data_IF_193106150988
#
_entry.id   IF_193106150988
#
_cell.length_a   1.000
_cell.length_b   1.000
_cell.length_c   1.000
_cell.angle_alpha   90.00
_cell.angle_beta   90.00
_cell.angle_gamma   90.00
#
_symmetry.space_group_name_H-M   'P 1'
#
loop_
_entity.id
_entity.type
_entity.pdbx_description
1 polymer ?
#
# COMPACT_ATOMS: atom_id res chain seq x y z
N UNK A 1 6.46 -20.38 14.46
CA UNK A 1 7.98 -19.57 15.65
C UNK A 1 7.17 -19.83 16.95
N UNK A 2 8.19 -20.22 18.00
CA UNK A 2 7.69 -20.51 19.22
C UNK A 2 7.56 -19.70 20.39
N UNK A 3 6.64 -19.72 21.69
CA UNK A 3 6.48 -18.41 22.21
C UNK A 3 7.47 -17.60 22.86
N UNK A 4 8.95 -18.32 23.02
CA UNK A 4 9.64 -17.36 23.25
C UNK A 4 10.15 -16.06 22.19
N UNK A 5 10.66 -16.90 21.35
CA UNK A 5 10.91 -16.11 19.84
C UNK A 5 9.83 -14.66 19.48
N UNK A 6 8.68 -15.76 19.61
CA UNK A 6 7.29 -14.54 19.45
C UNK A 6 6.81 -13.54 20.52
N UNK A 7 7.71 -13.76 22.22
CA UNK A 7 7.70 -12.85 22.92
C UNK A 7 8.70 -11.59 22.85
N UNK A 8 9.58 -12.12 22.65
CA UNK A 8 10.68 -10.96 21.93
C UNK A 8 10.76 -10.32 21.10
N UNK A 9 10.20 -10.68 19.69
CA UNK A 9 10.03 -9.89 18.70
C UNK A 9 8.97 -8.63 19.11
N UNK A 10 8.04 -9.14 19.79
CA UNK A 10 6.96 -8.27 20.02
C UNK A 10 7.49 -7.25 21.34
N UNK A 11 8.20 -7.12 21.69
CA UNK A 11 8.98 -6.83 22.79
C UNK A 11 9.80 -5.78 22.05
N UNK A 12 10.76 -6.23 21.22
CA UNK A 12 12.08 -5.20 20.34
C UNK A 12 10.83 -4.33 19.45
N UNK A 13 9.63 -4.65 19.11
CA UNK A 13 8.83 -4.13 18.09
C UNK A 13 8.24 -2.68 18.84
N UNK A 14 7.61 -3.31 19.51
CA UNK A 14 7.15 -2.18 21.35
C UNK A 14 8.41 -1.10 21.31
N UNK A 15 9.36 -1.69 21.89
CA UNK A 15 10.40 -0.87 22.35
C UNK A 15 11.26 -0.26 21.10
N UNK A 16 11.40 -0.39 20.23
CA UNK A 16 11.82 0.26 18.90
C UNK A 16 10.97 1.42 18.51
N UNK A 17 9.42 1.75 19.12
CA UNK A 17 8.72 2.54 18.40
C UNK A 17 8.82 3.76 19.16
N UNK A 18 9.05 4.82 18.92
CA UNK A 18 8.75 6.14 19.36
C UNK A 18 7.34 7.09 19.91
N UNK A 19 6.84 5.93 19.09
CA UNK A 19 5.28 6.82 19.06
C UNK A 19 4.39 6.16 19.72
N UNK A 20 3.29 6.48 20.61
CA UNK A 20 2.21 5.34 21.06
C UNK A 20 1.09 4.94 19.93
N UNK A 21 1.52 4.61 18.91
CA UNK A 21 1.23 3.67 17.89
C UNK A 21 2.15 2.67 17.60
N UNK A 22 1.67 1.52 17.76
CA UNK A 22 2.89 0.24 17.51
C UNK A 22 2.31 -0.58 15.94
N UNK A 23 2.11 -0.55 15.09
CA UNK A 23 1.73 -1.65 14.05
C UNK A 23 2.71 -2.46 14.08
N UNK A 24 1.61 -3.73 13.88
CA UNK A 24 2.24 -5.45 13.45
C UNK A 24 1.64 -5.63 12.37
N UNK A 25 2.54 -6.03 11.46
CA UNK A 25 2.15 -6.54 10.00
C UNK A 25 2.12 -7.81 10.03
N UNK A 26 1.19 -8.18 9.38
CA UNK A 26 1.07 -9.98 9.70
C UNK A 26 0.71 -10.30 8.01
N UNK A 27 1.26 -11.57 7.48
CA UNK A 27 0.68 -12.17 6.50
C UNK A 27 0.60 -13.42 6.69
N UNK A 28 -0.75 -13.73 5.80
CA UNK A 28 -1.10 -15.01 5.95
C UNK A 28 -1.93 -15.77 4.39
N UNK A 29 -1.13 -16.82 4.04
CA UNK A 29 -2.13 -17.10 2.88
C UNK A 29 -3.09 -18.12 2.96
N UNK A 30 -3.10 -18.61 4.17
CA UNK A 30 -4.57 -19.80 4.26
C UNK A 30 -4.52 -18.86 6.00
N UNK A 31 -5.87 -19.20 6.78
CA UNK A 31 -6.59 -19.05 8.29
C UNK A 31 -7.55 -20.53 8.80
N UNK A 32 -6.41 -21.35 9.17
CA UNK A 32 -6.47 -22.91 9.69
C UNK A 32 -6.40 -22.09 11.01
N UNK A 33 -7.27 -23.32 12.14
CA UNK A 33 -6.95 -23.37 13.31
C UNK A 33 -6.00 -23.31 14.18
N UNK A 34 -4.63 -23.37 13.48
CA UNK A 34 -3.47 -23.45 13.77
C UNK A 34 -3.11 -21.68 13.60
N UNK A 35 -3.16 -21.15 12.99
CA UNK A 35 -2.89 -20.17 12.65
C UNK A 35 -4.15 -19.13 13.49
N UNK A 36 -5.30 -19.28 14.09
CA UNK A 36 -5.81 -19.12 15.17
C UNK A 36 -5.22 -19.02 16.29
N UNK A 37 -4.79 -20.01 16.33
CA UNK A 37 -4.41 -20.26 17.83
C UNK A 37 -3.11 -19.21 17.98
N UNK A 38 -1.77 -19.70 16.97
CA UNK A 38 -0.86 -18.52 16.61
C UNK A 38 -1.88 -16.91 17.14
N UNK A 39 -2.37 -16.41 16.38
CA UNK A 39 -2.53 -15.28 16.75
C UNK A 39 -3.61 -14.72 17.82
N UNK A 40 -4.53 -15.54 18.56
CA UNK A 40 -5.29 -15.75 19.63
C UNK A 40 -3.38 -15.35 20.79
N UNK A 41 -2.56 -16.51 20.34
CA UNK A 41 -1.38 -15.95 21.47
C UNK A 41 -0.29 -14.43 21.46
N UNK A 42 -0.64 -14.44 20.22
CA UNK A 42 0.11 -12.26 19.58
C UNK A 42 -0.89 -11.82 20.43
N UNK A 43 -2.29 -11.89 20.50
CA UNK A 43 -2.68 -10.85 21.05
C UNK A 43 -2.39 -11.06 22.81
N UNK A 44 -2.26 -11.66 23.17
CA UNK A 44 -2.68 -12.27 24.98
C UNK A 44 -0.77 -11.66 25.13
N UNK A 45 0.34 -12.02 24.18
CA UNK A 45 1.44 -11.45 24.34
C UNK A 45 2.16 -9.88 24.05
N UNK A 46 1.06 -9.63 23.19
CA UNK A 46 0.81 -8.00 22.97
C UNK A 46 0.09 -7.27 24.34
N UNK A 47 -0.68 -7.71 24.85
CA UNK A 47 -2.01 -7.04 25.81
C UNK A 47 -0.61 -6.91 27.17
N UNK A 48 0.45 -8.23 26.96
CA UNK A 48 1.02 -8.04 28.45
C UNK A 48 2.28 -7.05 28.19
N UNK A 49 2.58 -6.87 26.85
CA UNK A 49 3.92 -6.30 26.29
C UNK A 49 3.31 -5.06 26.34
N UNK A 50 2.63 -4.17 25.85
CA UNK A 50 1.59 -3.14 25.33
C UNK A 50 2.32 -1.62 25.97
N UNK A 51 2.56 -2.09 27.33
CA UNK A 51 3.34 -0.72 28.32
C UNK A 51 2.80 0.94 27.70
N UNK A 52 1.23 0.57 27.63
CA UNK A 52 0.31 1.88 27.50
C UNK A 52 0.34 2.10 25.82
N UNK A 53 0.93 1.80 25.19
CA UNK A 53 1.07 1.81 23.44
C UNK A 53 -0.28 1.05 22.95
N UNK A 54 -0.97 1.80 22.19
CA UNK A 54 -1.56 1.09 21.39
C UNK A 54 -1.34 0.41 19.99
N UNK A 55 -1.80 -0.86 20.47
CA UNK A 55 -1.06 -1.82 19.65
C UNK A 55 -2.09 -2.01 18.02
N UNK A 56 -1.53 -1.59 16.81
CA UNK A 56 -2.72 -2.52 16.05
C UNK A 56 -2.09 -3.46 15.01
N UNK A 57 -2.97 -4.13 14.99
CA UNK A 57 -2.31 -5.37 14.12
C UNK A 57 -3.10 -4.98 12.41
N UNK A 58 -2.54 -5.43 11.64
CA UNK A 58 -2.83 -5.57 9.90
C UNK A 58 -2.12 -6.83 9.62
N UNK A 59 -3.24 -7.62 8.67
CA UNK A 59 -3.10 -9.21 8.00
C UNK A 59 -3.30 -8.27 6.73
N UNK A 60 -1.97 -8.89 6.07
CA UNK A 60 -2.34 -9.15 4.34
C UNK A 60 -3.01 -10.55 4.31
N UNK A 61 -3.97 -11.05 3.72
CA UNK A 61 -4.53 -11.87 3.24
C UNK A 61 -4.33 -12.17 1.66
N UNK A 62 -4.22 -13.49 0.82
CA UNK A 62 -4.78 -13.37 -0.61
C UNK A 62 -6.18 -14.20 -0.09
N UNK A 63 -7.14 -13.57 -0.92
CA UNK A 63 -8.56 -14.23 -0.83
C UNK A 63 -8.62 -15.74 -0.68
N UNK A 64 -8.87 -15.95 1.37
CA UNK A 64 -9.06 -17.06 1.92
C UNK A 64 -10.47 -16.91 2.02
N UNK A 65 -10.81 -18.28 2.49
CA UNK A 65 -12.23 -18.51 3.43
C UNK A 65 -12.31 -17.97 4.59
N UNK A 66 -12.61 -16.89 5.19
CA UNK A 66 -13.32 -16.72 5.75
C UNK A 66 -14.14 -17.38 6.31
N UNK A 67 -14.22 -17.29 7.79
CA UNK A 67 -15.82 -17.88 8.92
C UNK A 67 -15.96 -17.14 9.38
N UNK A 68 -17.61 -16.90 10.12
CA UNK A 68 -17.88 -15.80 10.94
C UNK A 68 -16.51 -15.87 12.03
N UNK A 69 -16.34 -17.25 13.02
CA UNK A 69 -14.80 -17.09 13.97
C UNK A 69 -13.99 -16.23 13.50
N UNK A 70 -13.59 -16.11 12.18
CA UNK A 70 -12.79 -15.26 12.13
C UNK A 70 -12.38 -13.88 12.32
N UNK A 71 -14.00 -13.52 11.30
CA UNK A 71 -14.70 -11.87 11.49
C UNK A 71 -14.84 -11.84 12.62
N UNK A 72 -15.52 -12.40 13.35
CA UNK A 72 -15.42 -11.95 14.95
C UNK A 72 -14.10 -11.39 15.96
N UNK A 73 -13.15 -12.88 15.99
CA UNK A 73 -11.85 -12.63 16.02
C UNK A 73 -11.15 -10.85 15.84
N UNK A 74 -11.50 -11.17 14.14
CA UNK A 74 -10.93 -9.60 14.10
C UNK A 74 -11.68 -8.31 14.20
N UNK A 75 -12.33 -8.57 14.26
CA UNK A 75 -13.80 -7.28 14.99
C UNK A 75 -13.51 -7.01 16.58
N UNK A 76 -13.41 -7.99 17.19
CA UNK A 76 -12.70 -8.10 18.74
C UNK A 76 -11.85 -7.73 18.95
N UNK A 77 -10.43 -8.17 18.37
CA UNK A 77 -9.03 -7.18 18.51
C UNK A 77 -8.52 -6.20 17.33
N UNK A 78 -9.80 -5.40 16.39
CA UNK A 78 -9.58 -4.31 15.92
C UNK A 78 -8.17 -4.78 14.48
N UNK A 79 -8.27 -5.89 13.96
CA UNK A 79 -7.36 -5.75 13.28
C UNK A 79 -8.06 -5.34 11.62
N UNK A 80 -6.96 -4.47 10.89
CA UNK A 80 -6.65 -3.91 9.84
C UNK A 80 -6.59 -4.74 8.76
N UNK A 81 -7.64 -5.70 8.05
CA UNK A 81 -7.51 -6.69 6.79
C UNK A 81 -7.68 -5.92 5.60
N UNK A 82 -6.18 -6.25 4.90
CA UNK A 82 -5.58 -6.16 3.74
C UNK A 82 -6.00 -7.27 2.48
N UNK A 83 -6.57 -7.29 1.89
CA UNK A 83 -6.25 -8.25 0.94
C UNK A 83 -5.74 -7.86 -0.35
N UNK A 84 -5.22 -8.93 -0.49
CA UNK A 84 -4.43 -8.64 -1.63
C UNK A 84 -5.67 -9.19 -3.18
N UNK A 85 -5.48 -8.12 -4.08
CA UNK A 85 -6.48 -8.61 -5.03
C UNK A 85 -5.29 -8.27 -6.37
N UNK A 86 -5.17 -9.15 -6.85
CA UNK A 86 -4.45 -9.14 -8.41
C UNK A 86 -4.99 -8.49 -9.79
N UNK A 87 -4.67 -7.43 -10.07
CA UNK A 87 -5.49 -6.87 -11.49
C UNK A 87 -5.51 -7.39 -12.69
N UNK A 88 -5.53 -9.02 -12.60
CA UNK A 88 -5.84 -9.84 -13.87
C UNK A 88 -7.32 -10.48 -13.51
N UNK A 89 -7.53 -10.57 -12.00
CA UNK A 89 -8.70 -10.94 -11.35
C UNK A 89 -9.42 -9.98 -11.65
N UNK A 90 -9.62 -8.61 -12.67
CA UNK A 90 -10.85 -7.81 -13.02
C UNK A 90 -11.70 -8.60 -14.27
N UNK A 91 -13.30 -8.66 -13.54
CA UNK A 91 -13.73 -9.11 -14.79
C UNK A 91 -14.33 -8.73 -15.72
N UNK A 92 -14.26 -7.92 -16.95
CA UNK A 92 -14.33 -7.98 -18.56
C UNK A 92 -13.94 -8.28 -19.52
N UNK A 93 -14.54 -8.96 -20.12
CA UNK A 93 -14.58 -9.50 -21.72
C UNK A 93 -13.01 -9.54 -21.98
N UNK A 94 -12.79 -11.29 -22.10
CA UNK A 94 -12.30 -12.50 -22.95
C UNK A 94 -10.92 -12.07 -23.49
N UNK A 95 -10.46 -13.30 -23.03
CA UNK A 95 -9.90 -14.84 -24.04
C UNK A 95 -8.68 -15.05 -22.84
N UNK A 96 -8.22 -14.88 -21.92
CA UNK A 96 -7.10 -15.99 -21.25
C UNK A 96 -7.90 -15.39 -19.42
N UNK A 97 -9.06 -15.65 -19.27
CA UNK A 97 -8.83 -15.87 -17.76
C UNK A 97 -8.54 -17.05 -17.68
N UNK A 98 -7.52 -17.44 -16.74
CA UNK A 98 -7.18 -19.01 -16.46
C UNK A 98 -7.87 -19.06 -14.82
N UNK A 99 -8.07 -20.47 -15.24
CA UNK A 99 -8.91 -21.05 -13.85
C UNK A 99 -8.31 -20.42 -12.45
N UNK A 100 -6.97 -20.54 -12.21
CA UNK A 100 -6.65 -19.71 -10.85
C UNK A 100 -7.18 -18.14 -10.85
N UNK A 101 -7.23 -17.29 -11.84
CA UNK A 101 -7.74 -16.19 -11.73
C UNK A 101 -9.22 -16.45 -11.34
N UNK A 102 -10.25 -17.04 -11.99
CA UNK A 102 -11.34 -17.62 -11.82
C UNK A 102 -11.47 -17.76 -9.69
N UNK A 103 -10.77 -18.89 -9.71
CA UNK A 103 -10.90 -18.81 -8.21
C UNK A 103 -10.19 -17.70 -7.27
N UNK A 104 -9.39 -16.84 -7.81
CA UNK A 104 -8.94 -15.70 -6.78
C UNK A 104 -9.85 -15.14 -6.44
N UNK A 105 -10.72 -14.89 -8.02
CA UNK A 105 -11.64 -13.72 -8.09
C UNK A 105 -13.10 -13.95 -6.92
N UNK A 106 -13.37 -15.42 -7.25
CA UNK A 106 -14.12 -15.72 -6.15
C UNK A 106 -14.58 -15.80 -4.94
N UNK A 107 -12.56 -16.23 -4.20
CA UNK A 107 -12.61 -15.81 -3.07
C UNK A 107 -12.42 -14.37 -2.57
N UNK A 108 -12.00 -13.57 -3.30
CA UNK A 108 -11.86 -12.58 -2.81
C UNK A 108 -13.51 -11.73 -2.69
N UNK A 109 -13.90 -12.04 -3.13
CA UNK A 109 -15.56 -11.82 -3.21
C UNK A 109 -16.19 -12.09 -1.94
N UNK A 110 -15.91 -13.70 -1.89
CA UNK A 110 -16.83 -14.42 -0.72
C UNK A 110 -16.32 -13.59 0.48
N UNK A 111 -14.81 -13.78 0.49
CA UNK A 111 -14.09 -12.62 1.50
C UNK A 111 -14.51 -11.09 2.19
N UNK A 112 -14.62 -10.48 0.96
CA UNK A 112 -15.19 -8.88 1.16
C UNK A 112 -16.58 -9.58 1.89
N UNK A 113 -17.77 -10.39 1.12
CA UNK A 113 -18.91 -10.29 1.15
C UNK A 113 -19.45 -10.40 2.96
N UNK A 114 -17.95 -11.64 3.48
CA UNK A 114 -17.82 -12.03 4.75
C UNK A 114 -17.60 -10.71 5.80
N UNK A 115 -16.41 -10.33 5.53
CA UNK A 115 -16.29 -8.95 5.81
C UNK A 115 -17.01 -8.14 6.36
N UNK A 116 -18.19 -7.76 5.12
CA UNK A 116 -18.95 -6.49 5.28
C UNK A 116 -19.98 -7.62 5.71
N UNK A 117 -20.51 -8.65 5.89
CA UNK A 117 -21.49 -9.35 6.52
C UNK A 117 -21.04 -8.91 8.35
N UNK A 118 -20.45 -8.69 8.56
CA UNK A 118 -19.62 -8.27 9.88
C UNK A 118 -19.29 -7.23 10.44
N UNK A 119 -19.36 -6.10 9.56
CA UNK A 119 -19.44 -4.97 9.79
C UNK A 119 -17.42 -4.42 9.75
N UNK A 120 -17.01 -4.60 9.10
CA UNK A 120 -15.14 -4.93 9.48
C UNK A 120 -14.92 -4.28 7.96
N UNK A 121 -14.16 -2.85 8.43
CA UNK A 121 -13.45 -2.32 6.86
C UNK A 121 -11.94 -3.23 6.70
N UNK A 122 -11.96 -2.90 5.29
CA UNK A 122 -10.43 -3.74 4.60
C UNK A 122 -10.03 -2.44 3.55
N UNK A 123 -8.81 -3.06 3.58
CA UNK A 123 -8.06 -2.30 2.47
C UNK A 123 -7.72 -3.02 1.12
N UNK A 124 -7.59 -2.61 0.48
CA UNK A 124 -7.18 -3.60 -1.09
C UNK A 124 -5.29 -3.28 -1.36
N UNK A 125 -4.24 -4.12 -1.74
CA UNK A 125 -3.44 -4.04 -1.91
C UNK A 125 -3.20 -4.96 -3.45
N UNK A 126 -2.79 -4.18 -4.46
CA UNK A 126 -2.70 -4.42 -5.99
C UNK A 126 -1.41 -4.55 -6.69
N UNK A 127 -0.66 -5.35 -6.47
CA UNK A 127 0.96 -5.66 -7.30
C UNK A 127 0.52 -4.93 -9.18
N UNK A 128 1.11 -4.26 -9.44
CA UNK A 128 0.90 -3.25 -10.53
C UNK A 128 2.32 -3.88 -11.50
N UNK A 129 2.00 -4.80 -12.67
CA UNK A 129 2.91 -5.31 -13.31
C UNK A 129 2.95 -4.71 -15.01
N UNK A 130 3.73 -5.16 -15.57
CA UNK A 130 3.75 -4.85 -17.35
C UNK A 130 2.40 -5.16 -17.68
N UNK A 131 1.46 -6.10 -17.30
CA UNK A 131 -0.06 -6.81 -18.27
C UNK A 131 -0.78 -5.62 -17.15
N UNK A 132 -1.28 -5.73 -16.36
CA UNK A 132 -2.27 -4.78 -15.40
C UNK A 132 -1.91 -3.33 -15.25
N UNK A 133 -0.98 -2.64 -15.73
CA UNK A 133 -0.76 -1.33 -15.68
C UNK A 133 -1.40 -0.93 -16.77
N UNK A 134 -0.88 -1.73 -17.83
CA UNK A 134 -2.33 -1.17 -19.18
C UNK A 134 -3.55 -0.84 -18.93
N UNK A 135 -3.87 -1.30 -18.29
CA UNK A 135 -5.53 -0.85 -17.72
C UNK A 135 -6.18 -0.38 -16.26
N UNK A 136 -5.40 0.26 -15.68
CA UNK A 136 -5.43 0.82 -14.61
C UNK A 136 -6.70 1.42 -14.19
N UNK A 137 -7.61 2.44 -15.10
CA UNK A 137 -9.16 1.97 -14.70
C UNK A 137 -10.14 1.13 -14.71
N UNK A 138 -9.43 0.08 -15.02
CA UNK A 138 -10.19 -1.31 -14.95
C UNK A 138 -10.17 -1.81 -13.55
N UNK A 139 -8.80 -1.49 -13.19
CA UNK A 139 -8.27 -2.12 -11.59
C UNK A 139 -9.17 -0.91 -10.46
N UNK A 140 -8.88 -0.06 -10.43
CA UNK A 140 -9.41 1.23 -10.17
C UNK A 140 -10.90 0.81 -10.11
N UNK A 141 -11.64 0.34 -11.19
CA UNK A 141 -12.78 0.37 -11.00
C UNK A 141 -13.50 -0.92 -10.33
N UNK A 142 -12.63 -2.03 -10.70
CA UNK A 142 -13.21 -3.20 -9.74
C UNK A 142 -12.76 -3.07 -8.17
N UNK A 143 -11.78 -2.44 -8.03
CA UNK A 143 -11.38 -1.99 -6.53
C UNK A 143 -12.55 -2.04 -5.83
N UNK A 144 -13.23 -0.17 -6.82
CA UNK A 144 -14.42 0.15 -6.10
C UNK A 144 -15.88 -0.58 -6.17
N UNK A 145 -15.90 -1.55 -7.29
CA UNK A 145 -16.69 -2.07 -7.22
C UNK A 145 -17.06 -3.41 -6.19
N UNK A 146 -15.65 -3.91 -5.21
CA UNK A 146 -15.70 -4.50 -4.44
C UNK A 146 -16.14 -3.83 -3.37
N UNK A 147 -16.12 -2.37 -2.87
CA UNK A 147 -16.64 -1.72 -1.34
C UNK A 147 -14.83 -0.98 -0.96
N UNK A 148 -14.51 -1.59 -1.80
CA UNK A 148 -12.71 -0.73 -0.93
C UNK A 148 -13.08 0.72 -0.96
N UNK A 149 -12.25 0.74 0.43
CA UNK A 149 -12.12 2.72 -0.10
C UNK A 149 -10.43 3.10 0.55
N UNK A 150 -9.98 1.76 0.76
CA UNK A 150 -8.38 1.99 1.37
C UNK A 150 -7.45 1.31 -0.03
N UNK A 151 -6.90 1.84 -1.39
CA UNK A 151 -6.66 1.37 -2.32
C UNK A 151 -5.09 1.30 -2.12
N UNK A 152 -4.04 0.27 -2.14
CA UNK A 152 -2.85 0.10 -2.46
C UNK A 152 -2.43 -0.38 -3.72
N UNK A 153 -1.14 0.79 -4.29
CA UNK A 153 -0.41 -0.12 -5.58
C UNK A 153 0.71 0.12 -5.12
N UNK A 154 0.93 -1.33 -5.78
CA UNK A 154 2.87 -1.61 -5.47
C UNK A 154 3.31 -1.78 -6.83
N UNK A 155 4.26 -1.32 -7.08
CA UNK A 155 4.87 -1.59 -8.73
C UNK A 155 5.54 -3.00 -8.71
N UNK A 156 5.32 -4.04 -9.34
CA UNK A 156 6.11 -4.85 -9.25
C UNK A 156 7.82 -4.62 -10.19
N UNK A 157 8.41 -4.93 -9.60
CA UNK A 157 9.78 -4.72 -9.94
C UNK A 157 10.94 -6.66 -9.23
N UNK A 158 11.02 -6.98 -10.37
CA UNK A 158 11.78 -8.35 -10.27
C UNK A 158 13.06 -8.35 -10.89
N UNK A 159 13.87 -8.05 -10.02
CA UNK A 159 15.57 -7.69 -11.07
C UNK A 159 16.28 -9.30 -11.20
N UNK A 160 16.74 -9.63 -12.38
CA UNK A 160 17.26 -10.53 -12.82
C UNK A 160 18.87 -10.90 -12.39
N UNK A 161 19.14 -11.81 -13.04
CA UNK A 161 20.91 -11.56 -12.85
C UNK A 161 21.59 -10.70 -13.56
N UNK A 162 22.60 -10.23 -13.62
CA UNK A 162 23.49 -9.32 -14.78
C UNK A 162 22.43 -7.97 -14.95
N UNK A 163 21.49 -7.21 -14.28
CA UNK A 163 20.86 -6.04 -13.86
C UNK A 163 19.52 -5.96 -14.66
N UNK A 164 18.78 -6.82 -15.46
CA UNK A 164 17.94 -6.86 -16.22
C UNK A 164 16.98 -7.22 -15.01
N UNK A 165 15.76 -7.02 -15.75
CA UNK A 165 14.56 -7.39 -15.03
C UNK A 165 13.47 -8.35 -14.92
N UNK A 166 12.89 -9.04 -14.58
CA UNK A 166 11.71 -10.03 -15.07
C UNK A 166 10.84 -9.16 -16.12
N UNK A 167 9.74 -9.99 -17.20
CA UNK A 167 9.57 -9.08 -18.02
C UNK A 167 7.76 -8.82 -17.87
N UNK A 168 7.66 -9.44 -16.07
CA UNK A 168 6.19 -9.00 -15.69
C UNK A 168 6.42 -7.97 -14.88
N UNK A 169 7.54 -7.45 -14.65
CA UNK A 169 8.30 -5.92 -13.90
C UNK A 169 7.88 -5.18 -14.62
N UNK A 170 6.76 -3.93 -13.75
CA UNK A 170 6.36 -2.75 -14.47
C UNK A 170 7.63 -1.77 -14.96
N UNK A 171 7.21 -1.51 -16.40
CA UNK A 171 8.47 -0.86 -16.98
C UNK A 171 8.47 0.58 -16.54
N UNK A 172 9.68 1.40 -16.13
CA UNK A 172 9.72 2.56 -15.83
C UNK A 172 8.70 3.32 -16.11
N UNK A 173 8.86 3.87 -17.46
CA UNK A 173 7.94 4.95 -17.83
C UNK A 173 5.92 4.43 -17.86
N UNK A 174 5.78 3.27 -17.28
CA UNK A 174 4.22 2.96 -17.45
C UNK A 174 3.96 3.25 -16.10
N UNK A 175 4.70 3.22 -14.82
CA UNK A 175 4.29 3.85 -13.51
C UNK A 175 3.50 4.77 -13.67
N UNK A 176 4.11 6.09 -13.94
CA UNK A 176 3.62 7.56 -13.87
C UNK A 176 2.19 6.99 -14.93
N UNK A 177 2.26 6.61 -16.18
CA UNK A 177 0.78 6.21 -16.79
C UNK A 177 -0.10 5.91 -15.92
N UNK A 178 0.05 5.06 -15.52
CA UNK A 178 -0.58 4.05 -14.00
C UNK A 178 -1.56 5.23 -12.99
N UNK A 179 -0.50 6.01 -12.06
CA UNK A 179 -0.55 6.82 -11.21
C UNK A 179 -1.56 8.27 -12.07
N UNK A 180 -0.95 8.24 -12.87
CA UNK A 180 -1.54 9.86 -13.41
C UNK A 180 -3.40 9.31 -13.97
N UNK A 181 -3.48 8.42 -14.61
CA UNK A 181 -4.84 7.88 -14.85
C UNK A 181 -5.55 7.80 -13.65
N UNK A 182 -5.22 7.14 -12.93
CA UNK A 182 -5.85 6.90 -11.43
C UNK A 182 -6.19 8.31 -11.12
N UNK A 183 -4.96 9.08 -10.45
CA UNK A 183 -5.22 10.34 -9.85
C UNK A 183 -5.91 11.43 -10.71
N UNK A 184 -6.67 11.36 -11.64
CA UNK A 184 -7.05 12.40 -12.87
C UNK A 184 -8.83 11.73 -12.51
N UNK A 185 -8.81 10.77 -11.96
CA UNK A 185 -10.38 10.40 -11.77
C UNK A 185 -10.62 10.70 -10.48
N UNK A 186 -9.53 9.99 -9.26
CA UNK A 186 -9.82 10.07 -8.23
C UNK A 186 -10.35 11.90 -7.44
N UNK A 187 -8.96 12.56 -8.44
CA UNK A 187 -9.00 13.77 -7.57
C UNK A 187 -10.60 14.23 -8.07
N UNK A 188 -11.19 14.12 -8.90
CA UNK A 188 -12.33 14.33 -9.43
C UNK A 188 -13.40 13.84 -9.08
N UNK A 189 -13.53 12.67 -8.69
CA UNK A 189 -14.67 11.51 -8.55
C UNK A 189 -14.64 10.94 -7.37
N UNK A 190 -13.71 10.96 -6.45
CA UNK A 190 -13.51 10.12 -5.08
C UNK A 190 -12.65 10.96 -3.66
N UNK A 191 -12.00 11.72 -4.36
CA UNK A 191 -11.31 12.49 -2.96
C UNK A 191 -11.97 12.97 -1.95
N UNK A 192 -11.73 12.34 -0.59
CA UNK A 192 -12.02 12.21 0.52
C UNK A 192 -13.22 11.22 1.12
N UNK A 193 -13.43 10.17 -0.17
CA UNK A 193 -13.86 9.44 0.09
C UNK A 193 -12.99 7.65 0.01
N UNK A 194 -11.89 7.68 -0.92
CA UNK A 194 -11.20 7.16 -1.75
C UNK A 194 -9.66 7.49 -0.94
N UNK A 195 -9.00 6.43 -0.55
CA UNK A 195 -7.77 6.94 0.54
C UNK A 195 -6.97 6.24 -0.63
N UNK A 196 -5.74 6.29 -1.09
CA UNK A 196 -4.78 6.08 -1.95
C UNK A 196 -3.66 6.69 -0.95
N UNK A 197 -2.46 5.52 -0.51
CA UNK A 197 -1.53 6.00 0.14
C UNK A 197 -0.54 6.88 -0.53
N UNK A 198 0.05 6.78 -1.60
CA UNK A 198 0.78 7.51 -2.27
C UNK A 198 0.29 8.93 -2.69
N UNK A 199 -1.34 8.98 -2.66
CA UNK A 199 -1.66 10.39 -3.33
C UNK A 199 -1.97 11.29 -2.10
N UNK A 200 -2.12 10.81 -0.83
CA UNK A 200 -2.20 10.99 0.48
C UNK A 200 -1.04 11.80 1.01
N UNK A 201 0.21 10.79 1.06
CA UNK A 201 1.66 11.36 1.64
C UNK A 201 2.32 12.52 0.56
N UNK A 202 1.78 12.53 -0.93
CA UNK A 202 1.56 13.48 -1.64
C UNK A 202 1.77 15.00 -1.06
N UNK A 203 0.19 15.14 -0.57
CA UNK A 203 -0.41 15.89 0.11
C UNK A 203 0.40 16.34 1.06
N UNK A 204 0.31 15.51 1.93
CA UNK A 204 1.07 15.46 2.98
C UNK A 204 2.24 16.27 2.84
N UNK A 205 3.42 15.69 2.16
CA UNK A 205 4.55 16.75 1.76
C UNK A 205 3.99 17.96 1.78
N UNK A 206 3.37 18.21 0.51
CA UNK A 206 3.25 19.37 0.29
C UNK A 206 2.67 20.68 1.12
N UNK A 207 2.19 19.88 2.35
CA UNK A 207 1.61 20.60 3.48
C UNK A 207 2.91 20.91 4.87
N UNK A 208 3.97 20.64 4.25
CA UNK A 208 5.35 20.40 4.76
C UNK A 208 5.23 19.54 5.90
N UNK A 209 3.84 18.14 6.46
CA UNK A 209 3.82 17.01 7.01
C UNK A 209 5.13 16.35 6.65
N UNK A 210 5.37 15.59 8.43
CA UNK A 210 6.49 14.55 8.03
C UNK A 210 5.73 13.68 7.73
N UNK A 211 6.22 13.00 6.14
CA UNK A 211 5.29 11.32 5.63
C UNK A 211 6.68 10.59 6.42
N UNK A 212 6.63 10.34 7.74
CA UNK A 212 7.73 9.05 8.26
C UNK A 212 6.98 7.46 8.47
N UNK A 213 5.82 7.52 7.53
CA UNK A 213 5.60 5.92 7.61
C UNK A 213 5.22 5.14 6.11
N UNK A 214 6.18 4.54 5.74
CA UNK A 214 5.79 3.62 4.52
C UNK A 214 5.21 2.36 5.18
N UNK A 215 4.04 2.12 5.17
CA UNK A 215 2.72 1.29 5.65
C UNK A 215 3.07 0.14 5.41
N UNK A 216 4.35 -0.73 4.73
CA UNK A 216 5.02 -1.82 4.34
C UNK A 216 6.01 -1.81 4.51
N UNK A 217 6.96 -0.71 4.71
CA UNK A 217 8.27 -1.68 5.15
C UNK A 217 8.29 -2.06 6.56
N UNK A 218 9.15 -3.59 6.56
CA UNK A 218 9.37 -3.33 8.29
C UNK A 218 10.03 -2.47 8.51
N UNK A 219 10.06 -2.19 9.78
CA UNK A 219 10.70 -1.55 10.42
C UNK A 219 12.23 -1.87 10.68
N UNK A 220 12.75 -2.14 9.66
CA UNK A 220 14.30 -1.62 9.31
C UNK A 220 14.77 -0.05 9.59
N UNK A 221 15.61 -0.38 10.36
CA UNK A 221 16.05 1.09 10.53
C UNK A 221 15.94 1.71 9.44
N UNK A 222 15.70 3.26 9.90
CA UNK A 222 15.60 4.42 8.85
C UNK A 222 17.62 4.44 8.92
N UNK A 223 18.14 3.45 8.21
CA UNK A 223 19.45 3.85 7.44
C UNK A 223 19.25 4.67 6.85
N UNK A 224 20.23 5.69 7.05
CA UNK A 224 20.13 7.14 5.95
C UNK A 224 21.16 6.63 5.18
N UNK A 225 20.59 5.81 4.25
CA UNK A 225 21.28 5.20 3.14
C UNK A 225 21.80 6.73 2.19
N UNK A 226 22.70 6.80 1.86
CA UNK A 226 23.52 7.87 1.49
C UNK A 226 22.16 7.95 -0.35
N UNK A 227 22.01 9.49 -0.50
CA UNK A 227 20.60 9.52 -1.46
C UNK A 227 21.55 9.33 -2.88
N UNK A 228 21.33 8.71 -4.06
CA UNK A 228 21.99 9.09 -5.50
C UNK A 228 22.18 10.31 -5.50
N UNK A 229 23.24 11.06 -6.68
CA UNK A 229 23.89 12.47 -6.78
C UNK A 229 22.78 13.00 -6.85
N UNK A 230 22.24 12.71 -8.49
CA UNK A 230 20.55 13.02 -8.59
C UNK A 230 19.39 13.40 -7.97
N UNK A 231 19.33 12.92 -6.77
CA UNK A 231 18.45 13.04 -5.43
C UNK A 231 19.01 14.39 -4.63
N UNK A 232 20.02 15.01 -5.20
CA UNK A 232 20.54 16.07 -4.13
C UNK A 232 19.89 17.34 -4.72
N UNK A 233 19.83 17.31 -5.96
CA UNK A 233 19.11 18.71 -7.20
C UNK A 233 17.65 18.82 -7.51
N UNK A 234 16.99 17.35 -7.05
CA UNK A 234 15.99 16.69 -7.73
C UNK A 234 14.69 17.34 -6.92
N UNK A 235 13.85 18.02 -8.15
CA UNK A 235 12.74 19.06 -7.02
C UNK A 235 11.82 18.56 -6.51
N UNK A 236 11.38 17.16 -6.77
CA UNK A 236 10.34 16.49 -5.97
C UNK A 236 11.59 15.36 -4.57
N UNK A 237 12.56 15.57 -4.67
CA UNK A 237 13.37 15.11 -3.11
C UNK A 237 12.27 15.13 -2.05
N UNK A 238 11.58 16.15 -1.68
CA UNK A 238 10.88 16.20 -0.50
C UNK A 238 10.01 15.60 -0.28
N UNK A 239 9.48 15.32 -1.47
CA UNK A 239 8.31 13.99 -1.80
C UNK A 239 8.88 12.69 -1.45
N UNK A 240 9.89 12.66 -2.93
CA UNK A 240 10.04 11.03 -3.06
C UNK A 240 10.53 10.78 -2.30
N UNK A 241 11.77 11.69 -1.36
CA UNK A 241 13.33 11.29 -0.82
C UNK A 241 13.93 9.51 -1.47
N UNK A 242 14.05 9.51 -2.74
CA UNK A 242 14.96 8.48 -2.99
C UNK A 242 14.46 7.47 -3.08
N UNK A 243 12.72 7.14 -3.12
CA UNK A 243 11.81 5.70 -3.45
C UNK A 243 12.54 4.81 -2.10
N UNK A 244 11.52 3.49 -2.29
CA UNK A 244 12.00 2.67 -1.88
C UNK A 244 13.49 2.04 -1.98
N UNK A 245 14.30 1.62 -0.59
CA UNK A 245 15.46 1.25 -1.03
C UNK A 245 15.54 -0.21 -1.55
N UNK A 246 14.69 -0.82 -1.77
CA UNK A 246 14.62 -1.95 -2.76
C UNK A 246 14.48 -1.97 -3.93
N UNK A 247 14.16 -0.85 -4.36
CA UNK A 247 13.78 -0.54 -5.56
C UNK A 247 14.82 0.18 -5.91
N UNK A 248 15.77 0.36 -5.26
CA UNK A 248 17.48 1.52 -5.54
C UNK A 248 18.41 0.56 -6.22
N UNK A 249 17.74 -0.08 -7.92
CA UNK A 249 18.38 -0.76 -8.53
C UNK A 249 19.69 -0.41 -9.90
N UNK A 250 18.60 0.74 -10.23
CA UNK A 250 19.03 1.46 -11.61
C UNK A 250 20.56 2.08 -11.04
N UNK A 251 21.04 1.96 -12.38
CA UNK A 251 22.61 2.65 -12.24
C UNK A 251 22.39 4.73 -12.23
N UNK A 252 22.99 5.22 -11.47
CA UNK A 252 23.22 6.35 -11.17
C UNK A 252 23.90 7.20 -12.04
N UNK A 253 24.23 8.41 -12.05
CA UNK A 253 25.49 9.24 -12.76
C UNK A 253 26.49 8.83 -12.82
N UNK A 254 26.98 7.65 -11.17
CA UNK A 254 28.10 7.65 -10.92
C UNK A 254 28.65 6.33 -11.66
N UNK A 255 27.54 5.28 -12.36
CA UNK A 255 27.40 4.11 -12.30
C UNK A 255 27.35 3.03 -11.54
N UNK A 256 26.55 3.40 -10.10
CA UNK A 256 26.36 3.02 -9.20
C UNK A 256 25.15 2.23 -8.98
N UNK A 257 24.89 1.15 -8.68
CA UNK A 257 23.06 1.01 -8.57
C UNK A 257 22.51 1.27 -7.13
N UNK A 258 22.31 2.75 -7.06
CA UNK A 258 21.98 2.72 -6.25
C UNK A 258 20.55 4.23 -6.77
N UNK A 259 20.10 4.23 -7.94
CA UNK A 259 18.95 4.99 -8.22
C UNK A 259 17.63 4.60 -8.35
N UNK A 260 16.60 5.04 -7.97
CA UNK A 260 15.19 4.10 -7.94
C UNK A 260 15.35 3.89 -9.23
N UNK A 261 14.50 2.61 -9.20
CA UNK A 261 14.05 2.31 -11.03
C UNK A 261 13.13 2.87 -11.65
N UNK A 262 12.41 3.20 -10.85
CA UNK A 262 11.03 4.06 -10.82
C UNK A 262 11.57 5.68 -10.80
N UNK A 263 12.94 6.31 -10.95
CA UNK A 263 12.72 7.50 -10.54
C UNK A 263 12.06 8.94 -11.87
N UNK A 264 12.21 8.34 -12.56
CA UNK A 264 11.83 8.75 -14.05
C UNK A 264 9.91 8.58 -13.83
N UNK A 265 9.33 7.76 -13.42
CA UNK A 265 8.24 7.99 -13.10
C UNK A 265 7.53 8.60 -12.07
N UNK A 266 8.41 8.78 -10.76
CA UNK A 266 8.07 9.47 -9.50
C UNK A 266 8.17 10.74 -9.94
N UNK A 267 9.30 11.47 -10.53
CA UNK A 267 9.30 12.85 -11.01
C UNK A 267 7.96 13.19 -11.88
N UNK A 268 7.77 12.45 -13.23
CA UNK A 268 6.65 12.58 -13.91
C UNK A 268 5.56 12.93 -13.14
N UNK A 269 4.85 11.90 -11.97
CA UNK A 269 3.69 11.88 -11.69
C UNK A 269 3.66 12.80 -10.11
N UNK A 270 4.98 13.16 -9.36
CA UNK A 270 4.60 14.47 -8.40
C UNK A 270 4.59 15.91 -9.64
N UNK A 271 5.48 16.08 -10.24
CA UNK A 271 5.24 17.64 -11.25
C UNK A 271 3.93 17.29 -11.85
N UNK A 272 3.01 16.35 -12.21
CA UNK A 272 2.03 16.66 -12.62
C UNK A 272 0.90 16.82 -11.60
N UNK A 273 0.86 16.15 -10.65
CA UNK A 273 -0.08 16.08 -9.45
C UNK A 273 0.10 17.83 -8.55
N UNK A 274 1.46 18.52 -8.73
CA UNK A 274 2.25 19.74 -7.96
C UNK A 274 0.73 20.63 -7.98
N UNK A 275 0.17 21.29 -9.28
CA UNK A 275 -1.27 22.19 -9.40
C UNK A 275 -2.32 21.59 -8.57
N UNK A 276 -2.55 20.23 -8.31
CA UNK A 276 -3.49 19.89 -7.78
C UNK A 276 -3.40 19.79 -5.91
N UNK A 277 -2.28 19.58 -5.96
CA UNK A 277 -1.58 19.90 -4.46
C UNK A 277 -1.79 21.21 -4.07
N UNK A 278 -1.36 22.46 -4.29
CA UNK A 278 -1.03 23.64 -4.25
C UNK A 278 -2.70 23.98 -4.21
N UNK A 279 -3.35 23.42 -4.95
CA UNK A 279 -4.92 24.13 -4.50
C UNK A 279 -5.35 23.12 -3.16
N UNK A 280 -5.37 22.14 -3.50
CA UNK A 280 -5.50 21.63 -1.98
C UNK A 280 -4.88 21.66 -1.02
N UNK A 281 -3.66 22.55 -1.21
CA UNK A 281 -3.15 22.99 0.27
C UNK A 281 -3.80 24.40 0.46
N UNK A 282 -3.91 25.21 -0.47
CA UNK A 282 -4.62 26.50 -0.67
C UNK A 282 -5.95 26.23 0.13
N UNK A 283 -6.98 25.80 0.11
CA UNK A 283 -8.07 25.09 0.78
C UNK A 283 -8.02 24.30 2.05
N UNK A 284 -6.70 24.20 2.60
CA UNK A 284 -6.28 23.41 3.58
C UNK A 284 -6.21 24.40 4.67
N UNK A 285 -5.26 25.88 3.85
CA UNK A 285 -4.56 26.84 4.63
C UNK A 285 -5.93 27.60 5.32
N UNK A 286 -6.94 27.25 4.54
CA UNK A 286 -7.93 28.42 4.57
C UNK A 286 -9.49 27.91 5.23
N UNK A 287 -9.15 26.45 6.04
CA UNK A 287 -9.60 25.87 6.56
C UNK A 287 -10.85 24.82 5.84
N UNK A 288 -10.61 25.19 4.27
CA UNK A 288 -11.81 23.99 3.74
C UNK A 288 -11.19 22.68 3.80
N UNK A 289 -12.07 21.77 3.35
CA UNK A 289 -11.50 20.12 3.32
C UNK A 289 -10.62 20.56 1.88
N UNK A 290 -9.94 19.62 1.53
CA UNK A 290 -9.41 19.18 0.53
C UNK A 290 -9.89 19.06 -0.64
N UNK A 291 -10.71 17.87 -0.12
CA UNK A 291 -11.89 17.59 -1.12
C UNK A 291 -12.59 18.58 -2.09
N UNK A 292 -13.07 19.56 -1.43
CA UNK A 292 -13.38 20.60 -2.11
C UNK A 292 -13.13 21.36 -3.63
N UNK A 293 -11.68 21.14 -3.63
CA UNK A 293 -11.16 21.22 -5.06
C UNK A 293 -12.07 20.39 -5.94
N UNK A 294 -13.04 19.26 -5.90
CA UNK A 294 -13.35 18.61 -7.29
C UNK A 294 -14.42 20.17 -7.76
N UNK A 295 -15.06 21.21 -7.10
CA UNK A 295 -15.72 21.94 -7.57
C UNK A 295 -15.26 22.98 -8.46
N UNK A 296 -13.83 23.03 -8.61
CA UNK A 296 -12.93 23.46 -9.91
C UNK A 296 -12.20 23.01 -10.94
N UNK A 297 -12.72 21.70 -10.67
CA UNK A 297 -12.09 20.46 -11.92
C UNK A 297 -13.32 19.98 -12.47
N UNK A 298 -13.60 20.77 -13.26
CA UNK A 298 -14.70 20.74 -14.77
C UNK A 298 -14.55 19.35 -15.36
#
# INVERSE_FOLDING_TARGET
MDDMTLLLFIHQKIDAQETNNVIFSWQSDELTSDRFHFFKRVIELQQQCAQGKNIINTLLTKGILLDDHWCEFFKTNQFLISLSVDGDAAPYDNIHETISGKLTNYLVKETVRLLQQHDIDFNTLTIVNAINSQQPLRIYHYLKSLGSRHMQFIPLLEPLAQGDVDKRSLAPAELAKFLKTIFYNWIRLDIGVINIPIFEHTFAAWCGLSTKACAFAPIVEQHKEALAAECTDCKVKFICRGGCPKERVALSRRGVPELNYFCESYQAFFTYAEPYMLMMRALWEQNYPPSDIRQYLV
#
